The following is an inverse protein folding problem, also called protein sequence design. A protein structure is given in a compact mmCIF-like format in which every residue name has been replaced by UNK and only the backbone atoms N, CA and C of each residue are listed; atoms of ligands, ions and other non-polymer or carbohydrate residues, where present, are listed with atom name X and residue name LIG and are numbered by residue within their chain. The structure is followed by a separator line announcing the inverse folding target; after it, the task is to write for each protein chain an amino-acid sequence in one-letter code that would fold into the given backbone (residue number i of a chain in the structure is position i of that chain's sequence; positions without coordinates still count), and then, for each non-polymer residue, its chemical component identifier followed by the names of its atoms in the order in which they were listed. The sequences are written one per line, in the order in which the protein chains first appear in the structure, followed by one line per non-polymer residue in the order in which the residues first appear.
data_IF_206707385747
#
_entry.id   IF_206707385747
#
_cell.length_a   1.000
_cell.length_b   1.000
_cell.length_c   1.000
_cell.angle_alpha   90.00
_cell.angle_beta   90.00
_cell.angle_gamma   90.00
#
_symmetry.space_group_name_H-M   'P 1'
#
loop_
_entity.id
_entity.type
_entity.pdbx_description
1 polymer ?
#
# COMPACT_ATOMS: atom_id res chain seq x y z
N UNK A 1 -19.32 23.97 3.12
CA UNK A 1 -18.28 23.87 3.73
C UNK A 1 -18.50 22.97 5.32
N UNK A 2 -17.89 21.81 5.37
CA UNK A 2 -18.86 20.83 6.54
C UNK A 2 -17.60 20.60 7.28
N UNK A 3 -16.55 21.19 7.09
CA UNK A 3 -15.28 21.14 8.68
C UNK A 3 -14.54 19.91 8.26
N UNK A 4 -14.60 19.60 7.11
CA UNK A 4 -13.68 18.25 6.98
C UNK A 4 -12.34 18.43 6.51
N UNK A 5 -11.69 17.68 6.71
CA UNK A 5 -9.88 17.71 6.35
C UNK A 5 -10.01 17.24 5.13
N UNK A 6 -9.21 17.72 4.29
CA UNK A 6 -8.56 16.87 2.82
C UNK A 6 -7.56 16.80 3.00
N UNK A 7 -7.11 15.26 2.53
CA UNK A 7 -5.60 14.84 2.36
C UNK A 7 -5.53 13.94 1.02
N UNK A 8 -4.42 14.24 0.20
CA UNK A 8 -4.65 13.11 -1.00
C UNK A 8 -3.21 12.33 -0.86
N UNK A 9 -3.53 11.48 -1.01
CA UNK A 9 -2.77 10.33 -1.29
C UNK A 9 -2.77 9.66 -2.59
N UNK A 10 -1.11 10.24 -3.33
CA UNK A 10 -0.94 9.34 -4.34
C UNK A 10 -1.28 7.36 -4.45
N UNK A 11 -1.47 7.00 -5.80
CA UNK A 11 -2.12 5.76 -5.85
C UNK A 11 -0.43 4.96 -5.45
N UNK A 12 -0.38 3.98 -4.97
CA UNK A 12 1.05 2.41 -5.08
C UNK A 12 1.18 2.11 -6.28
N UNK A 13 2.53 1.93 -6.30
CA UNK A 13 2.63 1.50 -7.27
C UNK A 13 2.20 -0.17 -7.37
N UNK A 14 2.04 -0.46 -8.90
CA UNK A 14 1.94 -1.79 -8.96
C UNK A 14 3.11 -2.46 -9.07
N UNK A 15 2.97 -3.79 -8.86
CA UNK A 15 4.24 -4.09 -9.16
C UNK A 15 4.82 -4.86 -10.51
N UNK A 16 5.40 -3.17 -11.06
CA UNK A 16 5.98 -3.74 -12.61
C UNK A 16 7.54 -3.49 -12.47
N UNK A 17 7.88 -4.37 -11.96
CA UNK A 17 9.74 -4.59 -12.77
C UNK A 17 10.45 -4.20 -14.02
N UNK A 18 10.94 -3.64 -14.60
CA UNK A 18 11.88 -3.82 -15.92
C UNK A 18 12.14 -4.91 -16.47
N UNK A 19 11.82 -4.95 -17.80
CA UNK A 19 11.92 -6.70 -17.79
C UNK A 19 13.65 -6.73 -18.41
N UNK A 20 14.62 -6.32 -18.02
CA UNK A 20 15.85 -6.03 -18.46
C UNK A 20 16.79 -6.60 -17.05
N UNK A 21 16.68 -5.59 -16.16
CA UNK A 21 17.52 -6.19 -14.59
C UNK A 21 16.40 -6.27 -13.80
N UNK A 22 14.93 -6.59 -13.39
CA UNK A 22 14.06 -7.05 -12.47
C UNK A 22 14.42 -6.01 -11.40
N UNK A 23 15.22 -4.46 -11.36
CA UNK A 23 15.66 -4.04 -10.37
C UNK A 23 14.89 -2.39 -10.00
N UNK A 24 14.61 -2.21 -10.75
CA UNK A 24 13.41 -0.66 -10.82
C UNK A 24 12.20 -1.34 -11.42
N UNK A 25 11.73 -0.37 -10.58
CA UNK A 25 9.87 -0.42 -10.65
C UNK A 25 9.22 0.71 -11.61
N UNK A 26 8.68 0.55 -12.90
CA UNK A 26 8.44 1.25 -14.10
C UNK A 26 7.09 1.58 -13.30
N UNK A 27 6.45 2.93 -14.00
CA UNK A 27 5.60 3.61 -14.08
C UNK A 27 4.72 2.97 -14.66
N UNK A 28 3.21 2.97 -14.32
CA UNK A 28 2.30 2.36 -14.92
C UNK A 28 1.00 3.53 -14.82
N UNK A 29 0.98 4.79 -13.69
CA UNK A 29 0.01 5.20 -13.64
C UNK A 29 0.07 6.24 -14.62
N UNK A 30 1.17 6.16 -15.65
CA UNK A 30 1.26 7.92 -16.50
C UNK A 30 1.19 9.03 -15.61
N UNK A 31 0.51 10.26 -16.06
CA UNK A 31 0.59 11.38 -15.81
C UNK A 31 -0.05 11.75 -14.21
N UNK A 32 -1.03 10.80 -13.92
CA UNK A 32 -2.15 10.83 -12.88
C UNK A 32 -1.37 11.41 -11.83
N UNK A 33 -0.53 10.96 -11.37
CA UNK A 33 0.46 10.87 -9.63
C UNK A 33 0.68 12.81 -10.22
N UNK A 34 1.35 12.98 -11.03
CA UNK A 34 1.56 14.61 -10.93
C UNK A 34 0.56 15.14 -11.30
N UNK A 35 -0.69 15.05 -11.82
CA UNK A 35 -1.66 15.70 -12.34
C UNK A 35 -2.44 15.66 -10.70
N UNK A 36 -2.17 14.86 -9.92
CA UNK A 36 -3.28 14.78 -8.57
C UNK A 36 -1.94 16.18 -7.27
N UNK A 37 -0.70 15.85 -7.66
CA UNK A 37 0.48 16.90 -6.93
C UNK A 37 -0.08 18.21 -7.16
N UNK A 38 -0.25 18.51 -8.32
CA UNK A 38 -0.47 19.53 -9.32
C UNK A 38 -1.78 20.12 -8.86
N UNK A 39 -3.00 19.45 -8.59
CA UNK A 39 -4.25 19.65 -8.36
C UNK A 39 -3.82 20.28 -6.95
N UNK A 40 -3.30 19.41 -5.91
CA UNK A 40 -2.99 19.63 -4.47
C UNK A 40 -2.28 20.81 -4.16
N UNK A 41 -1.54 20.90 -4.71
CA UNK A 41 -0.67 22.12 -4.68
C UNK A 41 -1.56 23.41 -4.90
N UNK A 42 -2.23 23.16 -5.98
CA UNK A 42 -3.12 24.67 -6.29
C UNK A 42 -4.09 24.82 -5.16
N UNK A 43 -4.84 24.10 -4.80
CA UNK A 43 -6.24 23.77 -3.82
C UNK A 43 -5.69 24.22 -2.04
N UNK A 44 -4.16 24.16 -2.22
CA UNK A 44 -3.66 23.97 -0.66
C UNK A 44 -3.84 22.85 0.02
N UNK A 45 -3.96 21.70 -0.78
CA UNK A 45 -4.11 20.24 -0.06
C UNK A 45 -3.08 19.38 0.37
N UNK A 46 -2.97 18.71 1.18
CA UNK A 46 -1.23 18.10 1.87
C UNK A 46 -1.47 16.76 1.23
N UNK A 47 -0.67 16.18 0.32
CA UNK A 47 -0.52 15.07 0.13
C UNK A 47 0.66 14.28 1.00
N UNK A 48 -0.26 12.78 0.80
CA UNK A 48 1.20 11.80 1.35
C UNK A 48 1.58 11.13 0.12
N UNK A 49 2.67 10.87 -0.43
CA UNK A 49 3.66 10.54 -1.45
C UNK A 49 3.29 9.00 -1.22
N UNK A 50 2.83 8.34 -1.40
CA UNK A 50 2.40 6.90 -1.00
C UNK A 50 2.97 5.94 -2.44
N UNK A 51 3.09 6.93 -3.91
CA UNK A 51 3.33 6.69 -5.13
C UNK A 51 5.17 5.82 -4.72
N UNK A 52 5.89 7.13 -4.18
CA UNK A 52 7.15 6.78 -4.18
C UNK A 52 7.56 5.95 -2.69
N UNK A 53 7.04 6.05 -1.83
CA UNK A 53 7.29 5.04 -0.92
C UNK A 53 7.01 3.53 -0.71
N UNK A 54 5.82 3.25 -1.48
CA UNK A 54 6.02 2.10 -2.33
C UNK A 54 6.73 1.35 -3.61
N UNK A 55 7.49 2.43 -4.40
CA UNK A 55 8.01 2.14 -5.40
C UNK A 55 9.45 1.81 -4.78
N UNK A 56 9.99 2.58 -3.22
CA UNK A 56 11.03 2.49 -2.25
C UNK A 56 10.92 0.80 -2.05
N UNK A 57 9.77 0.18 -1.30
CA UNK A 57 9.28 -0.50 -0.67
C UNK A 57 9.42 -1.95 -1.67
N UNK A 58 8.56 -2.01 -2.97
CA UNK A 58 8.71 -3.29 -3.89
C UNK A 58 10.33 -3.29 -4.44
N UNK A 59 11.01 -2.01 -4.44
CA UNK A 59 12.95 -2.12 -5.16
C UNK A 59 13.51 -2.89 -4.10
N UNK A 60 13.16 -2.57 -2.63
CA UNK A 60 14.23 -3.05 -1.66
C UNK A 60 13.68 -4.08 -1.28
N UNK A 61 12.37 -4.52 -1.37
CA UNK A 61 12.26 -6.27 -1.22
C UNK A 61 12.47 -6.89 -2.80
N UNK A 62 12.78 -6.16 -3.80
CA UNK A 62 13.66 -7.16 -4.93
C UNK A 62 12.57 -7.98 -5.42
N UNK A 63 12.64 -7.93 -7.02
CA UNK A 63 11.25 -8.88 -7.31
C UNK A 63 11.18 -10.13 -7.07
N UNK A 64 11.55 -10.93 -6.89
CA UNK A 64 11.41 -12.22 -5.62
C UNK A 64 10.40 -11.76 -4.47
N UNK A 65 11.19 -11.32 -3.57
CA UNK A 65 10.41 -11.08 -2.60
C UNK A 65 9.34 -9.97 -1.98
N UNK A 66 9.15 -9.09 -3.36
CA UNK A 66 7.70 -8.73 -3.34
C UNK A 66 6.54 -8.94 -3.76
N UNK A 67 6.27 -9.85 -3.87
CA UNK A 67 5.41 -10.95 -4.46
C UNK A 67 4.47 -11.55 -3.15
N UNK A 68 5.65 -11.42 -1.93
CA UNK A 68 5.05 -12.12 -0.66
C UNK A 68 4.04 -10.49 -0.40
N UNK A 69 3.76 -9.63 -0.55
CA UNK A 69 3.17 -8.44 -0.20
C UNK A 69 2.14 -8.25 -0.95
N UNK A 70 2.27 -9.43 -1.84
CA UNK A 70 1.01 -9.23 -3.06
C UNK A 70 -0.34 -10.29 -2.99
N UNK A 71 -1.68 -10.40 -3.52
CA UNK A 71 -2.06 -11.81 -3.55
C UNK A 71 -1.40 -12.46 -4.80
N UNK A 72 -0.30 -13.48 -4.30
CA UNK A 72 0.46 -14.32 -4.67
C UNK A 72 -0.10 -15.47 -3.61
N UNK A 73 -0.41 -16.43 -4.84
CA UNK A 73 -0.61 -17.91 -3.67
C UNK A 73 -0.51 -18.73 -4.43
N UNK A 74 -0.01 -20.05 -4.26
CA UNK A 74 -0.09 -21.49 -5.07
C UNK A 74 -2.00 -22.17 -5.09
N UNK A 75 -1.79 -22.44 -5.88
CA UNK A 75 -3.66 -22.99 -6.21
C UNK A 75 -3.56 -24.03 -5.23
N UNK A 76 -5.31 -23.85 -4.89
CA UNK A 76 -5.42 -24.79 -3.50
C UNK A 76 -5.17 -24.15 -2.12
N UNK A 77 -4.92 -23.07 -2.27
CA UNK A 77 -4.45 -22.11 -1.04
C UNK A 77 -5.94 -22.22 -0.14
N UNK A 78 -6.90 -21.25 -0.67
CA UNK A 78 -8.21 -21.27 -0.20
C UNK A 78 -8.81 -22.12 -0.99
N UNK A 79 -10.39 -22.47 -0.07
CA UNK A 79 -11.37 -23.61 -0.65
C UNK A 79 -11.29 -23.13 -2.27
N UNK A 80 -12.27 -23.69 -3.14
CA UNK A 80 -12.24 -23.40 -4.64
C UNK A 80 -11.30 -22.45 -5.39
N UNK A 81 -10.38 -22.25 -4.95
CA UNK A 81 -9.44 -21.70 -6.04
C UNK A 81 -8.22 -22.74 -6.23
N UNK A 82 -8.49 -23.01 -7.39
CA UNK A 82 -8.31 -24.30 -8.47
C UNK A 82 -6.88 -23.95 -9.42
N UNK A 83 -6.57 -22.89 -9.54
CA UNK A 83 -5.69 -22.36 -10.09
C UNK A 83 -4.54 -21.07 -9.27
N UNK A 84 -3.08 -21.41 -9.12
CA UNK A 84 -2.63 -20.11 -8.85
C UNK A 84 -3.19 -18.83 -8.83
N UNK A 85 -2.95 -17.26 -7.79
CA UNK A 85 -2.97 -15.93 -7.84
C UNK A 85 -1.55 -15.59 -8.24
N UNK A 86 -1.48 -14.95 -8.73
CA UNK A 86 -0.22 -13.57 -9.39
C UNK A 86 -0.61 -12.34 -10.14
N UNK A 87 -1.35 -11.91 -8.37
CA UNK A 87 -1.77 -10.49 -8.94
C UNK A 87 -0.66 -9.78 -8.42
N UNK A 88 -0.54 -8.60 -9.46
CA UNK A 88 0.71 -7.87 -8.90
C UNK A 88 0.28 -6.46 -8.52
N UNK A 89 -1.14 -6.36 -8.25
CA UNK A 89 -1.59 -4.78 -7.66
C UNK A 89 -2.65 -4.75 -6.57
N UNK A 90 -3.12 -6.03 -6.03
CA UNK A 90 -3.40 -6.16 -4.83
C UNK A 90 -2.48 -6.82 -3.43
N UNK A 91 -2.42 -6.28 -2.78
CA UNK A 91 -2.03 -6.18 -1.48
C UNK A 91 -2.81 -7.51 -0.66
N UNK A 92 -1.94 -8.34 0.10
CA UNK A 92 -2.37 -9.01 1.37
C UNK A 92 -1.96 -8.65 1.98
N UNK A 93 -2.67 -9.16 3.48
CA UNK A 93 -2.52 -8.33 4.95
C UNK A 93 -1.24 -8.31 5.37
N UNK A 94 -0.51 -8.72 4.85
CA UNK A 94 1.38 -8.47 5.08
C UNK A 94 1.65 -6.47 4.34
N UNK A 95 1.21 -7.08 2.59
CA UNK A 95 1.62 -5.49 2.19
C UNK A 95 0.64 -4.22 2.13
N UNK A 96 -0.62 -4.95 2.89
CA UNK A 96 -1.26 -3.61 3.31
C UNK A 96 -0.85 -2.85 4.88
N UNK A 97 -0.45 -3.80 5.78
CA UNK A 97 -0.20 -3.53 6.75
C UNK A 97 1.34 -2.35 7.08
N UNK A 98 2.07 -3.05 5.98
CA UNK A 98 3.27 -2.14 5.12
C UNK A 98 2.79 -0.81 4.74
N UNK A 99 1.80 -0.80 3.95
CA UNK A 99 1.50 0.24 3.28
C UNK A 99 0.63 0.87 4.34
N UNK A 100 -0.17 0.51 5.12
CA UNK A 100 -0.72 1.34 6.33
C UNK A 100 0.50 1.99 7.20
N UNK A 101 1.29 1.72 7.40
CA UNK A 101 3.02 2.13 7.72
C UNK A 101 3.10 3.11 7.06
N UNK A 102 3.03 3.11 6.05
CA UNK A 102 3.36 4.26 4.86
C UNK A 102 3.04 5.50 5.15
N UNK A 103 1.51 4.85 5.37
CA UNK A 103 0.34 6.50 5.17
C UNK A 103 0.48 7.26 6.59
N UNK A 104 0.82 6.35 7.67
CA UNK A 104 0.94 6.86 9.24
C UNK A 104 2.25 7.67 9.17
N UNK A 105 3.37 7.08 8.46
CA UNK A 105 4.76 8.27 8.26
C UNK A 105 4.61 9.18 7.01
N UNK A 106 3.50 8.97 6.14
CA UNK A 106 3.09 10.90 5.56
C UNK A 106 2.20 11.37 6.41
N UNK A 107 1.33 10.70 7.60
CA UNK A 107 0.90 11.77 7.99
C UNK A 107 1.96 12.83 9.40
N UNK A 108 2.50 12.32 10.01
CA UNK A 108 3.50 12.72 10.53
C UNK A 108 4.52 13.58 10.20
N UNK A 109 5.40 13.39 8.96
CA UNK A 109 5.87 14.06 7.85
C UNK A 109 5.03 15.72 7.57
N UNK A 110 4.02 15.46 7.35
CA UNK A 110 2.59 16.62 6.92
C UNK A 110 2.47 17.31 8.43
N UNK A 111 2.77 16.54 9.77
CA UNK A 111 2.49 17.24 10.93
C UNK A 111 0.93 17.28 10.81
N UNK A 112 0.37 16.52 10.64
CA UNK A 112 -1.21 16.18 10.69
C UNK A 112 -1.40 16.16 11.94
N UNK A 113 -2.77 16.87 12.55
CA UNK A 113 -3.21 17.03 13.78
C UNK A 113 -3.78 15.74 14.23
N UNK A 114 -4.05 14.61 13.33
CA UNK A 114 -4.74 13.00 13.76
C UNK A 114 -3.48 12.06 14.15
N UNK A 115 -2.32 12.64 13.91
CA UNK A 115 -0.59 12.27 14.66
C UNK A 115 -0.87 11.75 16.06
N UNK A 116 -1.87 12.73 16.66
CA UNK A 116 -2.11 12.93 18.11
C UNK A 116 -2.73 11.59 18.57
N UNK A 117 -3.34 11.33 17.93
CA UNK A 117 -4.04 9.99 17.81
C UNK A 117 -3.49 8.52 17.98
N UNK A 118 -2.26 8.46 17.16
CA UNK A 118 -1.66 7.22 17.26
C UNK A 118 -1.18 7.03 18.78
N UNK A 119 -1.22 5.61 18.68
CA UNK A 119 -0.52 4.81 19.89
C UNK A 119 0.59 4.95 20.49
N UNK A 120 0.91 4.88 21.85
CA UNK A 120 2.11 5.30 22.22
C UNK A 120 3.16 4.46 22.00
N UNK A 121 2.80 3.01 21.66
CA UNK A 121 3.60 1.68 21.16
C UNK A 121 4.17 1.96 19.70
N UNK A 122 3.70 3.24 19.12
CA UNK A 122 4.46 3.41 17.19
C UNK A 122 5.58 3.22 17.28
N UNK A 123 6.04 3.10 16.08
CA UNK A 123 7.59 2.79 15.71
C UNK A 123 7.90 3.45 14.34
N UNK A 124 8.77 4.27 14.52
CA UNK A 124 8.34 4.76 12.69
C UNK A 124 8.95 3.46 11.95
N UNK A 125 8.67 4.40 10.40
CA UNK A 125 8.35 3.06 10.24
C UNK A 125 9.59 3.98 8.69
N UNK A 126 10.33 2.73 7.83
CA UNK A 126 11.18 3.46 6.60
C UNK A 126 10.56 2.46 5.64
N UNK A 127 10.26 2.78 4.43
CA UNK A 127 9.86 1.93 3.70
C UNK A 127 11.40 1.16 2.97
N UNK A 128 12.67 1.59 3.04
CA UNK A 128 13.55 1.25 2.77
C UNK A 128 13.73 -0.19 3.76
N UNK A 129 13.22 -0.40 5.04
CA UNK A 129 13.89 -1.57 5.93
C UNK A 129 12.21 -1.98 5.83
N UNK A 130 11.87 -2.72 5.18
CA UNK A 130 10.27 -3.13 5.94
C UNK A 130 10.24 -4.24 6.76
N UNK A 131 9.25 -4.46 7.33
CA UNK A 131 9.51 -5.74 8.42
C UNK A 131 10.04 -7.04 7.74
N UNK A 132 10.22 -7.70 8.51
CA UNK A 132 10.04 -9.22 8.19
C UNK A 132 9.15 -10.02 8.13
N UNK A 133 8.89 -10.28 6.67
CA UNK A 133 7.64 -11.52 6.54
C UNK A 133 7.25 -12.29 7.42
N UNK A 134 8.55 -13.11 7.72
CA UNK A 134 8.48 -14.24 8.33
C UNK A 134 8.01 -14.21 9.83
N UNK A 135 8.05 -12.55 10.27
CA UNK A 135 7.52 -12.55 11.33
C UNK A 135 6.35 -11.86 11.88
N UNK A 136 5.83 -11.71 10.59
CA UNK A 136 4.32 -11.23 10.29
C UNK A 136 3.75 -11.65 11.35
N UNK A 137 2.37 -11.27 12.06
CA UNK A 137 1.26 -12.55 12.55
C UNK A 137 0.25 -12.25 11.56
N UNK A 138 -0.46 -13.55 11.28
CA UNK A 138 -1.12 -13.83 10.10
C UNK A 138 -2.48 -13.95 10.95
N UNK A 139 -3.07 -12.61 11.19
CA UNK A 139 -4.46 -13.12 11.67
C UNK A 139 -5.58 -14.04 10.95
N UNK A 140 -6.05 -14.56 11.70
CA UNK A 140 -7.14 -15.19 10.66
C UNK A 140 -8.45 -14.36 10.47
N UNK A 141 -8.69 -14.27 9.03
CA UNK A 141 -9.72 -13.70 9.29
C UNK A 141 -11.52 -13.94 9.48
N UNK A 142 -11.96 -12.83 9.96
CA UNK A 142 -13.31 -13.37 10.64
C UNK A 142 -14.24 -14.02 9.44
N UNK A 143 -14.57 -14.73 9.34
CA UNK A 143 -16.15 -15.12 8.82
C UNK A 143 -17.43 -14.21 9.56
N UNK A 144 -17.38 -13.63 8.35
CA UNK A 144 -18.90 -12.69 7.83
C UNK A 144 -19.64 -13.52 6.73
N UNK A 145 -20.54 -13.46 7.26
CA UNK A 145 -21.82 -14.02 6.73
C UNK A 145 -21.60 -12.25 5.40
N UNK A 146 -21.55 -12.20 4.31
CA UNK A 146 -20.99 -11.60 3.16
C UNK A 146 -22.57 -11.56 2.84
N UNK A 147 -23.46 -10.73 3.60
CA UNK A 147 -24.54 -10.54 2.84
C UNK A 147 -23.94 -9.12 1.91
N UNK A 148 -24.15 -9.21 0.34
CA UNK A 148 -23.75 -8.12 -0.34
C UNK A 148 -24.44 -7.11 0.42
N UNK A 149 -24.31 -5.75 0.06
CA UNK A 149 -25.35 -4.89 0.44
C UNK A 149 -26.21 -4.49 -0.66
N UNK A 150 -27.43 -4.24 -0.18
CA UNK A 150 -28.95 -4.19 -1.14
C UNK A 150 -27.95 -2.92 -1.89
N UNK A 151 -28.06 -2.76 -3.05
CA UNK A 151 -27.84 -1.95 -4.17
C UNK A 151 -26.78 -2.24 -5.42
N UNK A 152 -26.36 -3.26 -6.08
CA UNK A 152 -25.78 -4.05 -6.77
C UNK A 152 -26.35 -4.86 -7.66
#
# INVERSE_FOLDING_TARGET
KKGGNIIFVTPTQRRRFDDATHSRIQETHGDYPDAMRAVAKREDVPVIELHDMTRTFFETLGYENSKKSLVHYPANTYPNQTKALEDNTHFNPYGAYEVAKMVVMGMKQLNLPIVKYLRADWKDFNPAQPDDFNQFVWYPSVNQDVTKPDGN
#
